data_IF_383753589257
#
_entry.id   IF_383753589257
#
_cell.length_a   1.000
_cell.length_b   1.000
_cell.length_c   1.000
_cell.angle_alpha   90.00
_cell.angle_beta   90.00
_cell.angle_gamma   90.00
#
_symmetry.space_group_name_H-M   'P 1'
#
loop_
_entity.id
_entity.type
_entity.pdbx_description
1 polymer ?
#
# COMPACT_ATOMS: atom_id res chain seq x y z
N UNK A 1 -3.56 -37.25 -20.10
CA UNK A 1 -2.92 -36.48 -19.54
C UNK A 1 -3.55 -35.40 -18.69
N UNK A 2 -3.80 -35.26 -17.91
CA UNK A 2 -4.34 -34.15 -16.81
C UNK A 2 -3.08 -33.15 -16.71
N UNK A 3 -4.27 -32.24 -17.51
CA UNK A 3 -3.86 -30.83 -17.30
C UNK A 3 -3.48 -30.25 -15.75
N UNK A 4 -2.35 -30.35 -15.36
CA UNK A 4 -2.16 -30.18 -14.20
C UNK A 4 -2.56 -28.13 -13.86
N UNK A 5 -3.90 -28.04 -14.03
CA UNK A 5 -4.49 -26.71 -13.41
C UNK A 5 -3.90 -26.50 -12.48
N UNK A 6 -2.97 -24.88 -12.61
CA UNK A 6 -2.15 -24.13 -11.23
C UNK A 6 -2.99 -22.77 -11.14
N UNK A 7 -4.41 -22.71 -11.35
CA UNK A 7 -4.63 -21.65 -10.98
C UNK A 7 -5.28 -21.46 -9.75
N UNK A 8 -5.00 -20.65 -8.89
CA UNK A 8 -5.76 -20.68 -7.12
C UNK A 8 -7.20 -20.22 -7.51
N UNK A 9 -7.88 -20.75 -7.18
CA UNK A 9 -9.53 -20.69 -7.41
C UNK A 9 -10.02 -20.44 -5.95
N UNK A 10 -9.70 -21.08 -5.45
CA UNK A 10 -10.48 -21.07 -3.83
C UNK A 10 -9.59 -21.27 -2.45
N UNK A 11 -10.04 -20.82 -1.42
CA UNK A 11 -9.20 -21.28 -0.36
C UNK A 11 -8.34 -22.56 0.21
N UNK A 12 -9.08 -23.59 -0.24
CA UNK A 12 -8.86 -24.85 -0.48
C UNK A 12 -7.08 -25.09 -0.94
N UNK A 13 -6.82 -24.08 -2.37
CA UNK A 13 -5.71 -24.34 -2.97
C UNK A 13 -5.04 -23.67 -2.51
N UNK A 14 -4.76 -22.65 -1.43
CA UNK A 14 -4.17 -22.13 -0.16
C UNK A 14 -3.91 -22.46 1.03
N UNK A 15 -4.65 -23.23 1.18
CA UNK A 15 -4.89 -23.80 2.54
C UNK A 15 -3.34 -25.15 2.80
N UNK A 16 -3.74 -26.05 1.51
CA UNK A 16 -2.90 -27.00 0.56
C UNK A 16 -1.26 -26.52 0.53
N UNK A 17 -0.63 -25.25 0.31
CA UNK A 17 0.34 -24.38 0.94
C UNK A 17 1.20 -24.39 2.02
N UNK A 18 0.47 -25.07 3.24
CA UNK A 18 1.09 -24.42 4.44
C UNK A 18 1.39 -23.35 4.90
N UNK A 19 0.73 -22.11 4.61
CA UNK A 19 0.97 -20.78 4.26
C UNK A 19 -0.64 -20.74 5.16
N UNK A 20 -0.04 -19.42 6.55
CA UNK A 20 -1.05 -19.20 7.27
C UNK A 20 -2.43 -18.10 5.93
N UNK A 21 -3.54 -18.57 5.73
CA UNK A 21 -4.45 -17.42 4.86
C UNK A 21 -5.01 -16.45 5.72
N UNK A 22 -4.73 -15.14 5.15
CA UNK A 22 -5.24 -14.02 5.65
C UNK A 22 -6.92 -13.70 5.03
N UNK A 23 -7.00 -13.97 3.92
CA UNK A 23 -8.49 -13.47 3.65
C UNK A 23 -8.60 -13.67 2.36
N UNK A 24 -10.14 -12.89 2.27
CA UNK A 24 -10.52 -13.22 0.82
C UNK A 24 -10.98 -11.81 0.53
N UNK A 25 -10.56 -10.91 -1.00
CA UNK A 25 -10.96 -9.71 -1.08
C UNK A 25 -11.37 -9.83 -2.33
N UNK A 26 -12.94 -9.21 -2.52
CA UNK A 26 -13.63 -9.77 -3.30
C UNK A 26 -13.08 -8.49 -4.62
N UNK A 27 -13.81 -9.29 -6.42
CA UNK A 27 -12.87 -8.57 -7.41
C UNK A 27 -13.81 -6.82 -7.44
N UNK A 28 -12.83 -6.06 -7.49
CA UNK A 28 -13.07 -4.86 -6.92
C UNK A 28 -13.72 -4.62 -9.64
N UNK A 29 -14.94 -4.11 -9.26
CA UNK A 29 -15.13 -3.93 -10.53
C UNK A 29 -15.19 -2.34 -10.84
N UNK A 30 -13.80 -1.53 -11.22
CA UNK A 30 -13.95 -0.42 -11.73
C UNK A 30 -14.71 -0.18 -12.72
N UNK A 31 -15.20 -0.34 -13.04
CA UNK A 31 -16.63 -0.47 -14.15
C UNK A 31 -18.10 0.28 -14.01
N UNK A 32 -18.51 0.04 -12.94
CA UNK A 32 -19.46 0.49 -12.10
C UNK A 32 -19.30 1.70 -11.81
N UNK A 33 -17.96 2.42 -11.74
CA UNK A 33 -17.45 4.04 -10.62
C UNK A 33 -17.71 5.07 -12.50
N UNK A 34 -17.42 4.07 -13.35
CA UNK A 34 -17.64 5.16 -15.25
C UNK A 34 -19.40 5.52 -15.05
N UNK A 35 -20.30 5.34 -14.48
CA UNK A 35 -21.64 6.19 -14.69
C UNK A 35 -21.55 7.33 -13.94
N UNK A 36 -20.63 7.96 -12.89
CA UNK A 36 -21.06 8.95 -11.84
C UNK A 36 -19.73 10.19 -12.01
N UNK A 37 -18.38 9.96 -12.92
CA UNK A 37 -17.79 10.78 -13.12
C UNK A 37 -17.88 10.98 -14.61
N UNK A 38 -18.46 11.61 -14.81
CA UNK A 38 -18.56 12.24 -15.91
C UNK A 38 -18.12 13.93 -15.60
N UNK A 39 -16.90 14.42 -15.24
CA UNK A 39 -16.23 15.95 -15.56
C UNK A 39 -14.93 15.93 -15.27
N UNK A 40 -14.42 16.13 -16.93
CA UNK A 40 -13.45 16.50 -17.31
C UNK A 40 -11.88 16.06 -17.20
N UNK A 41 -11.19 14.98 -16.13
CA UNK A 41 -9.89 14.97 -16.02
C UNK A 41 -10.23 12.55 -16.57
N UNK A 42 -9.01 12.49 -16.91
CA UNK A 42 -8.73 11.42 -17.61
C UNK A 42 -8.35 10.76 -16.25
N UNK A 43 -8.93 10.06 -16.20
CA UNK A 43 -8.88 9.38 -14.33
C UNK A 43 -7.40 7.89 -15.37
N UNK A 44 -6.21 7.98 -15.08
CA UNK A 44 -5.66 6.88 -15.37
C UNK A 44 -5.96 5.35 -14.56
N UNK A 45 -5.83 4.26 -15.47
CA UNK A 45 -6.94 3.16 -15.31
C UNK A 45 -5.75 2.17 -14.10
N UNK A 46 -5.05 2.42 -14.00
CA UNK A 46 -3.50 2.19 -13.64
C UNK A 46 -3.95 2.47 -11.74
N UNK A 47 -4.56 3.87 -11.36
CA UNK A 47 -4.39 3.58 -9.84
C UNK A 47 -5.08 2.97 -9.27
N UNK A 48 -4.66 2.42 -7.91
CA UNK A 48 -4.88 1.49 -6.99
C UNK A 48 -6.51 2.55 -6.50
N UNK A 49 -7.83 1.76 -6.31
CA UNK A 49 -8.69 2.37 -5.54
C UNK A 49 -9.04 2.52 -4.29
N UNK A 50 -9.41 3.54 -3.34
CA UNK A 50 -9.66 3.89 -1.80
C UNK A 50 -10.70 2.93 -2.00
N UNK A 51 -11.18 2.06 -1.01
CA UNK A 51 -12.03 1.19 -0.83
C UNK A 51 -12.42 1.60 0.61
N UNK A 52 -11.53 1.53 1.93
CA UNK A 52 -11.39 1.86 2.81
C UNK A 52 -11.83 2.76 3.54
N UNK A 53 -13.37 2.81 4.03
CA UNK A 53 -13.24 4.30 4.65
C UNK A 53 -14.16 4.09 6.10
N UNK A 54 -13.92 4.76 6.69
CA UNK A 54 -14.49 4.60 8.53
C UNK A 54 -16.02 4.95 8.70
N UNK A 55 -16.24 3.57 9.52
CA UNK A 55 -17.73 3.29 9.80
C UNK A 55 -18.58 3.06 8.77
N UNK A 56 -17.72 2.96 7.37
CA UNK A 56 -18.69 2.83 6.37
C UNK A 56 -18.94 0.70 6.44
N UNK A 57 -19.98 0.03 6.33
CA UNK A 57 -20.47 -1.04 6.27
C UNK A 57 -21.03 -1.91 5.11
N UNK A 58 -19.99 -1.80 3.83
CA UNK A 58 -19.64 -2.56 2.75
C UNK A 58 -19.33 -3.81 2.55
N UNK A 59 -19.13 -4.78 1.69
CA UNK A 59 -18.56 -5.77 1.36
C UNK A 59 -16.81 -5.57 1.53
N UNK A 60 -16.71 -4.63 0.92
CA UNK A 60 -14.76 -4.27 0.59
C UNK A 60 -14.32 -4.03 1.85
N UNK A 61 -15.47 -2.78 2.52
CA UNK A 61 -15.00 -2.41 4.06
C UNK A 61 -14.87 -3.49 4.80
N UNK A 62 -16.27 -4.84 5.25
CA UNK A 62 -15.67 -5.93 5.90
C UNK A 62 -14.60 -6.58 5.42
N UNK A 63 -14.24 -7.10 3.98
CA UNK A 63 -13.40 -7.69 3.53
C UNK A 63 -11.78 -7.16 4.38
N UNK A 64 -11.82 -6.22 4.34
CA UNK A 64 -10.76 -5.52 4.90
C UNK A 64 -10.71 -5.61 6.03
N UNK A 65 -11.75 -5.51 6.95
CA UNK A 65 -11.84 -5.88 8.36
C UNK A 65 -11.20 -7.29 9.00
N UNK A 66 -11.32 -8.02 8.31
CA UNK A 66 -11.32 -9.24 8.19
C UNK A 66 -10.05 -9.22 8.05
N UNK A 67 -9.26 -8.98 7.23
CA UNK A 67 -7.89 -9.60 6.34
C UNK A 67 -7.09 -8.29 7.75
N UNK A 68 -7.65 -7.50 8.17
CA UNK A 68 -6.59 -6.65 9.31
C UNK A 68 -6.56 -7.64 10.49
N UNK A 69 -7.49 -8.07 11.03
CA UNK A 69 -8.29 -8.60 12.06
C UNK A 69 -7.37 -9.89 11.99
N UNK A 70 -7.21 -10.78 10.73
CA UNK A 70 -6.14 -11.69 11.00
C UNK A 70 -4.99 -11.75 10.76
N UNK A 71 -4.13 -10.05 9.86
CA UNK A 71 -3.19 -10.01 9.65
C UNK A 71 -2.49 -10.30 11.45
N UNK A 72 -3.41 -8.97 12.12
CA UNK A 72 -3.03 -8.30 13.61
C UNK A 72 -2.96 -9.86 14.31
N UNK A 73 -3.21 -10.86 14.45
CA UNK A 73 -3.07 -12.14 14.44
C UNK A 73 -2.36 -12.89 14.41
N UNK A 74 -1.55 -12.90 13.17
CA UNK A 74 -0.20 -13.73 12.84
C UNK A 74 1.12 -12.69 13.46
N UNK A 75 0.83 -11.55 13.36
CA UNK A 75 2.25 -10.65 13.45
C UNK A 75 2.33 -10.78 14.83
N UNK A 76 3.85 -10.99 15.37
CA UNK A 76 4.31 -10.91 16.83
C UNK A 76 4.15 -9.79 17.42
N UNK A 77 3.21 -10.39 18.44
CA UNK A 77 2.49 -8.42 19.52
C UNK A 77 3.41 -8.46 20.25
N UNK A 78 4.65 -8.92 20.40
CA UNK A 78 5.99 -8.36 21.18
C UNK A 78 6.72 -7.76 20.82
N UNK A 79 6.74 -7.29 19.38
CA UNK A 79 7.25 -6.73 18.46
C UNK A 79 6.29 -5.29 18.47
N UNK A 80 7.04 -3.85 18.57
CA UNK A 80 6.43 -2.47 18.72
C UNK A 80 6.25 -2.25 17.39
N UNK A 81 7.26 -2.85 16.43
CA UNK A 81 6.65 -2.22 15.15
C UNK A 81 6.63 -3.48 14.10
N UNK A 82 6.43 -3.39 12.87
CA UNK A 82 6.24 -4.65 12.39
C UNK A 82 6.39 -4.34 10.66
N UNK A 83 7.12 -4.98 10.25
CA UNK A 83 7.26 -4.98 8.51
C UNK A 83 6.63 -6.00 7.80
N UNK A 84 5.94 -5.49 7.01
CA UNK A 84 4.82 -6.02 6.38
C UNK A 84 5.15 -6.11 5.03
N UNK A 85 5.89 -6.82 3.85
CA UNK A 85 6.03 -6.76 2.82
C UNK A 85 5.40 -7.00 2.05
N UNK A 86 4.80 -7.07 0.77
CA UNK A 86 3.68 -6.91 -0.46
C UNK A 86 4.41 -6.97 -1.39
N UNK A 87 4.49 -8.61 -2.00
CA UNK A 87 4.98 -8.87 -3.54
C UNK A 87 3.78 -9.89 -4.16
N UNK A 88 3.88 -10.03 -5.42
CA UNK A 88 3.25 -11.02 -6.21
C UNK A 88 4.20 -11.55 -7.24
N UNK A 89 3.51 -12.52 -7.71
CA UNK A 89 3.98 -13.41 -8.73
C UNK A 89 4.29 -12.59 -9.93
N UNK A 90 3.22 -11.80 -10.78
CA UNK A 90 2.93 -11.26 -11.99
C UNK A 90 2.43 -9.71 -11.32
N UNK A 91 2.44 -8.43 -12.24
CA UNK A 91 2.06 -7.82 -12.35
C UNK A 91 0.41 -7.64 -12.55
N UNK A 92 0.31 -6.49 -12.16
CA UNK A 92 -1.45 -6.26 -12.13
C UNK A 92 -2.00 -7.41 -10.76
N UNK A 93 -1.64 -7.94 -10.38
CA UNK A 93 -2.27 -9.21 -9.22
C UNK A 93 -2.97 -8.31 -7.98
N UNK A 94 -2.99 -6.88 -8.05
CA UNK A 94 -3.71 -6.02 -7.03
C UNK A 94 -2.65 -5.71 -5.62
N UNK A 95 -1.03 -6.02 -5.71
CA UNK A 95 -0.28 -5.51 -4.58
C UNK A 95 -0.26 -3.78 -3.67
N UNK A 96 -0.50 -3.25 -5.18
CA UNK A 96 -0.37 -1.70 -4.35
C UNK A 96 -1.79 -1.40 -3.86
N UNK A 97 -3.31 -2.00 -4.33
CA UNK A 97 -4.45 -2.11 -4.24
C UNK A 97 -4.51 -2.57 -2.70
N UNK A 98 -3.94 -3.97 -2.19
CA UNK A 98 -3.88 -4.29 -1.38
C UNK A 98 -3.29 -3.94 -0.09
N UNK A 99 -1.69 -3.06 -0.20
CA UNK A 99 -0.98 -2.19 0.56
C UNK A 99 -1.82 -1.42 0.83
N UNK A 100 -2.60 -0.07 -0.01
CA UNK A 100 -3.14 0.89 0.58
C UNK A 100 -3.96 1.20 1.46
N UNK A 101 -5.34 -0.07 0.83
CA UNK A 101 -6.17 -0.45 1.85
C UNK A 101 -6.33 -0.84 2.81
N UNK A 102 -5.31 -1.87 3.16
CA UNK A 102 -5.04 -2.59 4.54
C UNK A 102 -4.27 -1.90 5.26
N UNK A 103 -3.46 -0.99 5.07
CA UNK A 103 -2.94 0.38 5.61
C UNK A 103 -3.89 1.21 6.47
N UNK A 104 -4.69 1.52 5.17
CA UNK A 104 -5.80 2.46 6.12
C UNK A 104 -6.95 1.91 6.92
N UNK A 105 -6.88 0.44 6.66
CA UNK A 105 -7.71 0.10 7.63
C UNK A 105 -7.15 -0.29 8.91
N UNK A 106 -5.84 -0.01 9.09
CA UNK A 106 -4.93 -0.30 10.22
C UNK A 106 -4.89 1.16 10.62
N UNK A 107 -4.77 2.35 10.05
CA UNK A 107 -4.73 3.76 10.68
C UNK A 107 -6.08 4.47 11.01
N UNK A 108 -7.29 3.69 10.20
CA UNK A 108 -8.52 4.29 10.78
C UNK A 108 -8.91 3.94 12.21
N UNK A 109 -8.17 2.33 12.38
CA UNK A 109 -8.18 2.09 13.87
C UNK A 109 -7.20 2.51 15.21
N UNK A 110 -6.45 3.18 14.85
CA UNK A 110 -5.90 4.53 15.57
C UNK A 110 -3.96 3.60 15.90
N UNK A 111 -3.68 2.99 14.50
CA UNK A 111 -2.27 2.21 14.49
C UNK A 111 -1.75 3.45 13.91
N UNK A 112 -0.16 3.55 13.78
CA UNK A 112 0.48 4.51 13.36
C UNK A 112 1.01 3.73 11.87
N UNK A 113 1.02 4.16 10.89
CA UNK A 113 1.43 3.35 9.87
C UNK A 113 2.40 3.92 8.75
N UNK A 114 3.05 3.41 8.15
CA UNK A 114 4.34 3.69 6.77
C UNK A 114 3.50 3.41 5.83
N UNK A 115 3.85 3.59 4.52
CA UNK A 115 3.66 3.04 3.29
C UNK A 115 4.93 3.18 2.87
N UNK A 116 5.73 2.69 2.12
CA UNK A 116 7.08 2.91 1.69
C UNK A 116 6.96 2.08 0.07
N UNK A 117 7.00 3.08 -0.96
CA UNK A 117 6.92 2.94 -2.28
C UNK A 117 8.14 1.61 -2.99
N UNK A 118 8.17 0.67 -3.01
CA UNK A 118 9.32 0.28 -3.27
C UNK A 118 9.34 -0.51 -4.32
N UNK A 119 8.30 -0.25 -5.16
CA UNK A 119 8.65 0.07 -6.73
C UNK A 119 9.03 0.74 -7.46
N UNK A 120 10.43 1.15 -7.00
CA UNK A 120 11.23 2.50 -7.35
C UNK A 120 11.38 2.34 -9.04
N UNK A 121 10.22 1.47 -9.75
CA UNK A 121 10.57 1.57 -11.02
C UNK A 121 9.57 2.10 -12.08
N UNK A 122 8.45 1.71 -10.85
CA UNK A 122 6.80 2.05 -11.16
C UNK A 122 6.00 2.68 -10.65
N UNK A 123 6.48 3.35 -9.34
CA UNK A 123 6.17 4.56 -8.08
C UNK A 123 4.42 4.41 -8.47
N UNK A 124 3.80 3.03 -8.22
CA UNK A 124 2.73 3.34 -8.08
C UNK A 124 1.44 3.88 -7.45
N UNK A 125 2.63 3.82 -6.15
CA UNK A 125 2.06 4.69 -4.92
C UNK A 125 2.14 5.74 -5.00
N UNK A 126 2.72 6.54 -5.59
CA UNK A 126 3.80 7.78 -5.64
C UNK A 126 2.82 8.75 -7.13
N UNK A 127 2.39 7.50 -7.92
CA UNK A 127 1.16 7.91 -9.20
C UNK A 127 -0.02 8.66 -8.47
N UNK A 128 -0.29 7.55 -7.64
CA UNK A 128 -1.78 7.55 -7.15
C UNK A 128 -1.87 8.53 -5.83
N UNK A 129 -1.14 9.28 -5.14
CA UNK A 129 -0.64 10.56 -4.43
C UNK A 129 -0.41 11.38 -5.35
N UNK A 130 -0.43 11.54 -6.34
CA UNK A 130 0.03 12.92 -6.94
C UNK A 130 1.08 13.40 -6.90
N UNK A 131 2.51 12.42 -6.01
CA UNK A 131 3.43 13.34 -5.92
C UNK A 131 4.54 12.59 -6.37
N UNK A 132 5.25 14.10 -7.19
CA UNK A 132 6.27 14.02 -8.14
C UNK A 132 7.89 14.47 -7.25
N UNK A 133 7.58 14.74 -6.11
CA UNK A 133 9.24 15.51 -5.60
C UNK A 133 9.85 13.92 -5.00
N UNK A 134 10.87 14.87 -3.98
CA UNK A 134 11.72 14.05 -3.57
C UNK A 134 11.21 12.60 -2.54
N UNK A 135 11.64 11.75 -2.35
CA UNK A 135 11.46 10.71 -1.75
C UNK A 135 12.44 9.68 -1.61
N UNK A 136 11.60 8.08 -1.36
CA UNK A 136 12.88 7.15 -1.27
C UNK A 136 14.32 7.04 -1.84
N UNK A 137 13.98 6.92 -3.61
CA UNK A 137 15.13 6.93 -3.70
C UNK A 137 16.07 8.41 -3.61
N UNK A 138 16.23 9.36 -3.48
CA UNK A 138 16.85 10.16 -3.65
C UNK A 138 17.43 10.36 -2.27
N UNK A 139 16.66 9.85 -1.05
CA UNK A 139 17.15 9.52 0.31
C UNK A 139 18.27 8.57 -0.01
N UNK A 140 18.32 7.37 -0.60
CA UNK A 140 19.33 6.26 -0.81
C UNK A 140 20.13 6.48 -1.35
N UNK A 141 20.13 7.54 -2.24
CA UNK A 141 21.48 8.24 -3.13
C UNK A 141 21.66 9.34 -2.74
N UNK A 142 21.24 9.42 -1.56
CA UNK A 142 22.31 10.73 -0.10
C UNK A 142 22.10 11.47 -0.50
N UNK A 143 20.74 12.24 -1.40
CA UNK A 143 20.65 13.20 -1.96
C UNK A 143 19.97 14.24 -0.49
N UNK A 144 19.54 13.72 0.23
CA UNK A 144 18.76 13.82 1.35
C UNK A 144 18.60 13.01 2.86
N UNK A 145 18.92 13.43 3.56
CA UNK A 145 19.76 13.22 5.28
C UNK A 145 18.53 13.20 5.97
N UNK A 146 17.46 14.39 5.76
CA UNK A 146 16.10 14.37 6.65
C UNK A 146 14.95 13.34 6.06
N UNK A 147 14.97 12.42 6.85
CA UNK A 147 13.65 11.59 6.03
C UNK A 147 12.02 11.95 6.17
N UNK A 148 12.20 12.97 7.37
CA UNK A 148 10.99 13.47 7.85
C UNK A 148 9.88 14.32 6.71
N UNK A 149 11.43 15.30 6.20
CA UNK A 149 10.77 15.74 4.62
C UNK A 149 10.39 15.20 3.64
N UNK A 150 10.81 14.05 3.72
CA UNK A 150 9.96 13.08 2.69
C UNK A 150 8.67 12.31 2.82
N UNK A 151 8.38 12.79 4.16
CA UNK A 151 7.10 11.53 4.36
C UNK A 151 5.64 12.93 3.98
N UNK A 152 4.86 12.17 3.30
CA UNK A 152 3.66 12.69 3.02
C UNK A 152 2.65 12.17 3.95
N UNK A 153 2.15 13.13 4.94
CA UNK A 153 1.16 13.01 5.85
C UNK A 153 -0.05 12.98 5.83
N UNK A 154 -0.88 14.12 4.74
CA UNK A 154 -1.90 14.19 4.52
C UNK A 154 -1.93 14.07 3.00
N UNK A 155 -2.85 13.01 2.56
CA UNK A 155 -2.81 12.32 1.36
C UNK A 155 -3.95 12.86 1.00
N UNK A 156 -4.35 13.79 0.17
CA UNK A 156 -5.63 14.51 -0.41
C UNK A 156 -5.88 13.68 -0.98
N UNK A 157 -7.57 13.43 -1.02
CA UNK A 157 -8.49 12.70 -1.66
C UNK A 157 -9.28 13.75 -2.56
N UNK A 158 -9.65 12.96 -3.56
CA UNK A 158 -10.45 13.88 -5.05
C UNK A 158 -11.95 14.24 -4.03
N UNK A 159 -12.21 15.05 -4.70
CA UNK A 159 -13.63 15.58 -3.91
C UNK A 159 -14.84 14.92 -3.91
N UNK A 160 -14.82 13.48 -3.70
CA UNK A 160 -16.11 13.11 -3.70
C UNK A 160 -15.62 11.44 -2.64
N UNK A 161 -14.77 11.66 -1.39
CA UNK A 161 -14.39 11.29 -0.47
C UNK A 161 -15.13 11.41 1.09
N UNK A 162 -15.54 11.21 1.79
CA UNK A 162 -16.59 11.48 2.76
C UNK A 162 -15.64 12.04 3.96
N UNK A 163 -14.26 12.00 3.72
CA UNK A 163 -13.08 12.74 5.14
C UNK A 163 -13.20 13.87 4.92
N UNK A 164 -13.30 14.82 5.62
CA UNK A 164 -13.24 16.20 5.49
C UNK A 164 -12.63 16.79 6.96
N UNK A 165 -11.36 17.53 6.82
CA UNK A 165 -11.10 18.36 8.26
C UNK A 165 -12.11 19.17 8.67
N UNK A 166 -11.91 19.90 9.27
CA UNK A 166 -12.94 21.39 9.89
C UNK A 166 -12.55 22.13 8.75
N UNK A 167 -11.68 21.74 8.05
CA UNK A 167 -11.56 23.32 6.48
C UNK A 167 -12.28 22.96 5.03
N UNK A 168 -12.45 21.93 5.00
CA UNK A 168 -13.29 20.89 4.28
C UNK A 168 -12.28 20.01 3.17
N UNK A 169 -11.14 20.22 4.08
CA UNK A 169 -10.15 19.58 3.42
C UNK A 169 -10.23 17.80 3.65
N UNK A 170 -10.18 17.05 2.62
CA UNK A 170 -10.36 15.49 2.81
C UNK A 170 -9.01 15.15 2.81
N UNK A 171 -8.81 14.17 3.93
CA UNK A 171 -7.43 13.15 3.66
C UNK A 171 -7.90 11.99 4.65
N UNK A 172 -6.91 11.14 4.79
CA UNK A 172 -7.30 9.10 4.83
C UNK A 172 -7.47 9.36 5.96
N UNK A 173 -6.02 9.40 7.03
CA UNK A 173 -5.89 9.78 8.43
C UNK A 173 -4.51 10.25 8.92
N UNK A 174 -4.92 11.42 9.92
CA UNK A 174 -3.20 11.62 10.83
C UNK A 174 -2.24 10.43 10.87
N UNK A 175 -3.02 9.17 11.12
CA UNK A 175 -2.22 8.15 11.58
C UNK A 175 -1.18 7.29 10.09
N UNK A 176 -1.65 7.83 9.02
CA UNK A 176 -1.23 7.37 7.76
C UNK A 176 -0.25 8.01 6.77
N UNK A 177 1.01 7.73 7.06
CA UNK A 177 2.20 8.16 6.03
C UNK A 177 2.56 7.62 5.01
N UNK A 178 3.08 8.56 4.11
CA UNK A 178 3.58 7.78 2.64
C UNK A 178 4.79 8.28 2.10
N UNK A 179 6.17 6.93 2.15
CA UNK A 179 7.25 7.41 1.67
C UNK A 179 7.46 7.32 0.09
N UNK A 180 7.07 8.14 -0.73
CA UNK A 180 7.03 7.93 -1.65
C UNK A 180 7.93 7.66 -2.70
N UNK A 181 8.33 7.22 -4.34
CA UNK A 181 9.62 6.91 -4.63
C UNK A 181 10.62 8.26 -4.62
N UNK A 182 10.14 9.26 -5.63
CA UNK A 182 10.92 10.27 -5.62
C UNK A 182 11.00 10.46 -7.34
N UNK A 183 12.48 10.60 -7.10
CA UNK A 183 13.24 10.35 -8.47
C UNK A 183 13.09 9.25 -8.73
N UNK A 184 13.14 8.66 -10.20
CA UNK A 184 13.32 7.19 -10.36
C UNK A 184 14.48 7.29 -10.97
N UNK A 185 15.24 6.04 -10.37
CA UNK A 185 16.75 5.68 -10.52
C UNK A 185 17.14 5.07 -11.96
N UNK A 186 18.00 5.16 -12.41
CA UNK A 186 18.66 4.14 -13.68
C UNK A 186 18.84 2.44 -12.65
N UNK A 187 19.01 2.38 -11.59
CA UNK A 187 19.51 1.11 -10.86
C UNK A 187 18.79 1.33 -9.58
N UNK A 188 17.70 1.04 -9.49
CA UNK A 188 16.80 0.27 -8.56
C UNK A 188 17.33 -0.57 -7.65
N UNK A 189 17.84 -1.53 -7.62
CA UNK A 189 18.10 -2.83 -7.32
C UNK A 189 18.87 -2.38 -6.11
N UNK A 190 19.75 -1.75 -7.03
CA UNK A 190 21.28 -1.21 -6.18
C UNK A 190 21.21 -0.58 -5.15
N UNK A 191 20.26 0.59 -5.23
CA UNK A 191 19.99 1.52 -4.53
C UNK A 191 18.97 0.86 -3.15
N UNK A 192 18.20 -0.43 -3.74
CA UNK A 192 17.70 -0.53 -2.16
C UNK A 192 18.62 -1.94 -1.78
N UNK A 193 19.64 -2.12 -2.06
CA UNK A 193 20.54 -3.07 -1.59
C UNK A 193 21.77 -2.16 -0.96
N UNK A 194 21.56 -0.86 -0.59
CA UNK A 194 22.42 -0.21 0.07
C UNK A 194 21.96 -0.15 1.31
N UNK A 195 22.77 0.06 2.16
CA UNK A 195 22.99 0.46 3.86
C UNK A 195 22.06 1.46 4.18
N UNK A 196 22.33 2.36 3.85
CA UNK A 196 21.00 3.55 3.86
C UNK A 196 19.41 3.05 4.14
N UNK A 197 19.41 1.69 3.34
CA UNK A 197 18.12 1.53 3.43
C UNK A 197 17.85 0.18 4.76
N UNK A 198 18.60 -0.42 5.46
CA UNK A 198 18.31 -0.52 6.87
C UNK A 198 18.40 0.26 7.77
N UNK A 199 19.46 1.63 7.49
CA UNK A 199 19.11 2.98 8.47
C UNK A 199 17.64 3.20 8.53
N UNK A 200 17.17 3.54 7.11
CA UNK A 200 15.95 4.07 7.21
C UNK A 200 15.13 3.18 7.95
N UNK A 201 14.72 1.83 7.58
CA UNK A 201 13.92 0.93 8.58
C UNK A 201 14.18 1.16 10.07
N UNK A 202 15.70 0.85 10.76
CA UNK A 202 15.58 1.35 11.68
C UNK A 202 15.20 2.51 12.80
N UNK A 203 15.38 3.07 11.96
CA UNK A 203 14.62 4.71 12.21
C UNK A 203 13.08 4.81 12.51
N UNK A 204 12.57 4.48 11.01
CA UNK A 204 11.17 4.16 10.72
C UNK A 204 10.29 3.62 12.35
N UNK A 205 10.96 2.57 12.25
CA UNK A 205 10.83 1.24 13.47
C UNK A 205 10.29 2.05 14.88
N UNK A 206 10.85 2.68 15.23
CA UNK A 206 10.84 3.40 16.49
C UNK A 206 9.72 4.82 17.01
N UNK A 207 8.95 4.78 15.14
CA UNK A 207 7.85 5.64 15.41
C UNK A 207 6.66 5.14 14.79
N UNK A 208 6.36 4.15 13.88
CA UNK A 208 5.37 3.26 13.48
C UNK A 208 4.96 2.23 13.50
N UNK A 209 3.80 1.83 13.92
CA UNK A 209 3.46 0.80 14.41
C UNK A 209 3.35 -0.73 13.22
N UNK A 210 2.95 -0.04 12.33
CA UNK A 210 3.32 -0.80 10.87
C UNK A 210 3.87 -0.07 9.78
N UNK A 211 4.79 -0.81 9.38
CA UNK A 211 5.30 -0.32 8.19
C UNK A 211 5.28 -1.61 6.63
N UNK A 212 4.56 -0.53 5.82
CA UNK A 212 3.94 -1.90 4.85
C UNK A 212 5.22 -1.38 3.51
N UNK A 213 5.84 -2.01 3.20
CA UNK A 213 6.36 -1.52 1.57
C UNK A 213 6.04 -2.61 0.74
N UNK A 214 5.68 -2.07 -0.73
CA UNK A 214 5.01 -2.03 -1.66
C UNK A 214 6.25 -2.33 -3.06
N UNK A 215 6.54 -3.71 -2.93
CA UNK A 215 7.70 -4.56 -3.43
C UNK A 215 7.06 -4.64 -5.33
N UNK A 216 7.82 -4.69 -6.29
CA UNK A 216 8.17 -5.04 -7.48
C UNK A 216 7.37 -6.74 -7.20
N UNK A 217 6.83 -7.02 -8.26
CA UNK A 217 6.14 -8.48 -9.07
C UNK A 217 7.88 -9.31 -8.79
N UNK A 218 7.88 -10.41 -8.08
CA UNK A 218 9.16 -11.36 -8.39
C UNK A 218 9.45 -11.72 -9.18
N UNK A 219 8.45 -12.24 -10.56
CA UNK A 219 8.87 -12.39 -11.62
C UNK A 219 8.72 -11.40 -12.99
N UNK A 220 10.16 -10.60 -12.36
CA UNK A 220 10.38 -9.68 -13.45
C UNK A 220 11.69 -10.04 -14.08
N UNK A 221 11.59 -10.85 -14.95
CA UNK A 221 12.34 -11.18 -15.94
C UNK A 221 12.40 -10.38 -17.36
#
# INVERSE_FOLDING_TARGET
>A
KKSLDTKVRDKKDVVELSLPFLGEIPQWNSKKRRKNYFHGKKTDWDSPAILVENGKRDIMNEAFRVLRTNLEFIVNKEQKSRIIILTSFVQGSGKTFLTINTAISLAVKGSKVLIIDGDLRRNAISKFIHFHKKGLSDYLAGEFNDIEKLFISKIELDADSEYTDENGKRFLSDNLHVLPVGTIPPNPTELLLNARFGQLLAEVRTRYDYIFIDCPPVNIM
#
